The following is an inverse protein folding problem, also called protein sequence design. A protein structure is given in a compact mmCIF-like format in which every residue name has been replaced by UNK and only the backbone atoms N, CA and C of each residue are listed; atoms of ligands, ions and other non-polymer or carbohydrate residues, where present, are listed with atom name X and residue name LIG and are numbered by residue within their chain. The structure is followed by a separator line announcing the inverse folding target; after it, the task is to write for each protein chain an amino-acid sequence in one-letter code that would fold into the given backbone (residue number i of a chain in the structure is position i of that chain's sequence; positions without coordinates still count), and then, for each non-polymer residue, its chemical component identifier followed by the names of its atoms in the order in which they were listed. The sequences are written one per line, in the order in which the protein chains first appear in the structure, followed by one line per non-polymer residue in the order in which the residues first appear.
data_IF_771983839151
#
_entry.id   IF_771983839151
#
_cell.length_a   1.000
_cell.length_b   1.000
_cell.length_c   1.000
_cell.angle_alpha   90.00
_cell.angle_beta   90.00
_cell.angle_gamma   90.00
#
_symmetry.space_group_name_H-M   'P 1'
#
loop_
_entity.id
_entity.type
_entity.pdbx_description
1 polymer ?
#
# COMPACT_ATOMS: atom_id res chain seq x y z
N UNK A 1 -24.83 5.77 -40.20
CA UNK A 1 -23.48 6.23 -39.40
C UNK A 1 -23.71 6.01 -38.65
N UNK A 2 -23.25 5.17 -37.62
CA UNK A 2 -23.59 4.70 -36.02
C UNK A 2 -22.47 4.46 -35.80
N UNK A 3 -21.07 4.48 -36.52
CA UNK A 3 -19.81 3.47 -36.42
C UNK A 3 -18.56 4.38 -35.65
N UNK A 4 -18.91 5.70 -36.07
CA UNK A 4 -17.71 7.08 -35.60
C UNK A 4 -17.30 6.90 -34.02
N UNK A 5 -18.65 6.80 -32.95
CA UNK A 5 -18.90 7.00 -32.11
C UNK A 5 -18.45 6.32 -31.18
N UNK A 6 -18.40 5.01 -30.92
CA UNK A 6 -18.06 3.66 -30.57
C UNK A 6 -16.89 3.55 -30.74
N UNK A 7 -15.84 3.97 -31.63
CA UNK A 7 -14.51 3.86 -32.00
C UNK A 7 -13.88 4.32 -31.08
N UNK A 8 -14.22 5.58 -30.62
CA UNK A 8 -13.45 7.02 -30.05
C UNK A 8 -14.08 6.77 -28.17
N UNK A 9 -15.01 5.94 -28.06
CA UNK A 9 -15.32 5.54 -26.97
C UNK A 9 -14.25 4.46 -26.54
N UNK A 10 -14.01 3.40 -27.26
CA UNK A 10 -12.89 2.39 -27.01
C UNK A 10 -11.38 2.89 -26.93
N UNK A 11 -11.23 3.66 -27.89
CA UNK A 11 -10.00 4.38 -27.53
C UNK A 11 -10.08 5.13 -26.27
N UNK A 12 -11.02 5.37 -25.88
CA UNK A 12 -10.59 6.27 -24.57
C UNK A 12 -11.00 5.34 -23.19
N UNK A 13 -11.38 4.18 -23.81
CA UNK A 13 -10.68 3.43 -22.40
C UNK A 13 -9.58 2.21 -22.38
N UNK A 14 -9.12 2.01 -23.55
CA UNK A 14 -8.18 1.91 -24.14
C UNK A 14 -6.63 3.13 -22.97
N UNK A 15 -7.30 3.65 -23.40
CA UNK A 15 -6.31 5.12 -23.19
C UNK A 15 -6.18 4.80 -21.17
N UNK A 16 -7.86 4.65 -20.79
CA UNK A 16 -7.74 4.89 -19.83
C UNK A 16 -7.14 3.38 -18.74
N UNK A 17 -7.72 2.17 -19.17
CA UNK A 17 -6.77 0.76 -19.14
C UNK A 17 -5.49 1.28 -19.08
N UNK A 18 -4.71 1.46 -19.89
CA UNK A 18 -2.97 1.84 -20.25
C UNK A 18 -2.55 2.71 -19.24
N UNK A 19 -3.04 3.81 -18.89
CA UNK A 19 -2.99 4.80 -17.61
C UNK A 19 -3.03 4.20 -16.01
N UNK A 20 -4.39 3.37 -16.09
CA UNK A 20 -4.75 2.85 -15.05
C UNK A 20 -3.58 1.54 -14.70
N UNK A 21 -3.15 0.85 -15.58
CA UNK A 21 -1.56 0.04 -15.86
C UNK A 21 -0.42 0.75 -15.57
N UNK A 22 -0.03 1.76 -16.28
CA UNK A 22 0.92 2.73 -15.41
C UNK A 22 0.91 3.15 -13.89
N UNK A 23 0.08 3.57 -13.66
CA UNK A 23 -0.25 4.21 -12.35
C UNK A 23 -0.05 2.73 -11.38
N UNK A 24 -0.82 2.18 -11.32
CA UNK A 24 -0.53 1.10 -10.78
C UNK A 24 0.63 0.14 -10.73
N UNK A 25 1.09 0.34 -11.64
CA UNK A 25 2.55 -0.24 -11.63
C UNK A 25 3.67 0.77 -11.21
N UNK A 26 3.85 1.96 -11.09
CA UNK A 26 4.30 2.87 -10.19
C UNK A 26 4.33 3.03 -8.68
N UNK A 27 2.72 2.91 -8.27
CA UNK A 27 2.13 3.04 -7.13
C UNK A 27 3.13 0.97 -6.33
N UNK A 28 2.94 0.29 -7.09
CA UNK A 28 3.26 -1.32 -6.66
C UNK A 28 4.72 -1.32 -6.84
N UNK A 29 5.28 -0.58 -7.54
CA UNK A 29 7.30 -0.27 -7.79
C UNK A 29 7.34 0.32 -6.21
N UNK A 30 7.01 1.47 -5.88
CA UNK A 30 7.22 2.20 -4.84
C UNK A 30 6.56 1.79 -3.68
N UNK A 31 5.56 1.04 -3.77
CA UNK A 31 4.95 0.03 -2.13
C UNK A 31 6.43 -0.80 -2.24
N UNK A 32 7.20 -1.51 -3.02
CA UNK A 32 7.99 -2.01 -3.40
C UNK A 32 9.68 -2.05 -2.49
N UNK A 33 9.73 -0.67 -3.05
CA UNK A 33 10.94 0.24 -2.62
C UNK A 33 10.81 0.51 -1.20
N UNK A 34 10.00 1.01 -0.70
CA UNK A 34 9.70 1.35 0.91
C UNK A 34 9.60 0.57 1.29
N UNK A 35 9.03 -0.67 1.07
CA UNK A 35 9.12 -2.19 1.87
C UNK A 35 10.22 -3.02 1.89
N UNK A 36 11.04 -2.85 0.96
CA UNK A 36 12.58 -3.25 1.31
C UNK A 36 13.04 -2.39 1.72
N UNK A 37 13.46 -1.04 1.93
CA UNK A 37 13.76 0.06 3.16
C UNK A 37 13.46 -0.49 4.56
N UNK A 38 12.31 -0.61 4.58
CA UNK A 38 11.45 -0.84 5.65
C UNK A 38 12.39 -2.22 6.51
N UNK A 39 12.37 -3.58 5.82
CA UNK A 39 12.71 -4.98 5.86
C UNK A 39 14.43 -4.77 6.69
N UNK A 40 14.89 -3.85 5.53
CA UNK A 40 16.69 -4.22 5.86
C UNK A 40 16.77 -3.19 6.89
N UNK A 41 16.03 -2.37 7.60
CA UNK A 41 16.11 -1.33 9.00
C UNK A 41 15.61 -2.13 10.08
N UNK A 42 14.31 -2.71 9.75
CA UNK A 42 13.51 -3.49 11.34
C UNK A 42 13.52 -4.51 11.05
N UNK A 43 13.86 -5.46 10.57
CA UNK A 43 13.89 -6.61 10.14
C UNK A 43 14.88 -7.66 9.77
N UNK A 44 15.85 -7.38 9.31
CA UNK A 44 16.83 -7.77 9.48
C UNK A 44 18.19 -7.33 7.90
N UNK A 45 19.28 -7.15 8.16
CA UNK A 45 20.37 -6.70 7.40
C UNK A 45 20.08 -7.47 6.09
N UNK A 46 19.91 -6.44 4.91
CA UNK A 46 19.65 -7.07 3.33
C UNK A 46 18.24 -7.78 3.57
N UNK A 47 17.46 -7.96 4.37
CA UNK A 47 15.97 -8.60 4.08
C UNK A 47 15.24 -7.69 3.02
N UNK A 48 15.11 -8.23 2.19
CA UNK A 48 13.99 -7.79 0.90
C UNK A 48 12.53 -8.61 0.18
N UNK A 49 11.64 -7.96 -0.33
CA UNK A 49 10.55 -8.65 -0.18
C UNK A 49 10.64 -10.46 -0.84
N UNK A 50 11.96 -10.47 -1.71
CA UNK A 50 12.30 -11.26 -2.48
C UNK A 50 12.91 -12.25 -1.90
N UNK A 51 13.49 -12.50 -0.75
CA UNK A 51 13.66 -12.96 0.58
C UNK A 51 13.06 -13.33 1.56
N UNK A 52 11.97 -12.69 1.99
CA UNK A 52 11.01 -13.05 3.17
C UNK A 52 10.38 -14.49 2.82
N UNK A 53 10.27 -14.79 3.65
CA UNK A 53 9.56 -16.60 4.12
C UNK A 53 8.26 -15.75 5.30
N UNK A 54 7.37 -17.24 5.20
CA UNK A 54 6.35 -16.73 6.10
C UNK A 54 6.47 -17.13 7.31
N UNK A 55 7.84 -17.16 8.02
CA UNK A 55 8.44 -17.34 9.54
C UNK A 55 8.57 -15.62 9.54
N UNK A 56 9.16 -14.95 8.97
CA UNK A 56 9.36 -13.18 9.49
C UNK A 56 8.54 -12.63 9.15
N UNK A 57 7.01 -13.32 8.53
CA UNK A 57 5.64 -12.57 8.55
C UNK A 57 4.64 -12.78 9.47
N UNK A 58 5.00 -11.46 10.67
CA UNK A 58 4.54 -11.96 12.14
C UNK A 58 4.17 -10.52 12.25
N UNK A 59 2.59 -10.92 13.41
CA UNK A 59 1.87 -9.32 13.55
C UNK A 59 2.90 -8.30 13.98
N UNK A 60 3.49 -8.55 14.90
CA UNK A 60 5.03 -7.87 15.30
C UNK A 60 5.67 -6.95 13.79
N UNK A 61 6.24 -7.70 13.35
CA UNK A 61 6.72 -7.32 12.01
C UNK A 61 5.63 -6.11 11.25
N UNK A 62 4.27 -6.79 11.23
CA UNK A 62 3.23 -5.96 10.57
C UNK A 62 3.35 -4.60 11.32
N UNK A 63 3.04 -4.64 12.54
CA UNK A 63 2.94 -3.72 13.51
C UNK A 63 4.05 -2.82 13.67
N UNK A 64 5.68 -2.89 13.52
CA UNK A 64 6.43 -2.13 13.08
C UNK A 64 6.60 -1.47 11.84
N UNK A 65 5.91 -2.35 10.36
CA UNK A 65 5.42 -1.78 9.01
C UNK A 65 4.34 -0.72 9.69
N UNK A 66 3.26 -0.76 10.40
CA UNK A 66 2.30 0.20 10.00
C UNK A 66 3.19 1.47 11.07
N UNK A 67 3.84 1.67 11.88
CA UNK A 67 4.38 2.94 12.68
C UNK A 67 5.75 3.37 11.62
N UNK A 68 6.41 2.38 10.91
CA UNK A 68 7.64 3.20 9.27
C UNK A 68 6.72 4.03 8.52
N UNK A 69 5.22 3.47 8.11
CA UNK A 69 4.44 4.49 7.58
C UNK A 69 4.31 6.01 8.43
N UNK A 70 3.04 5.83 9.19
CA UNK A 70 3.03 6.90 10.19
C UNK A 70 4.17 8.15 10.83
N UNK A 71 5.37 7.18 10.89
CA UNK A 71 6.53 8.04 11.16
C UNK A 71 7.00 8.49 10.16
N UNK A 72 7.28 8.52 8.67
CA UNK A 72 7.91 9.02 7.61
C UNK A 72 6.95 9.74 7.07
N UNK A 73 6.58 11.03 7.00
CA UNK A 73 6.31 12.75 6.94
C UNK A 73 6.05 12.56 5.35
N UNK A 74 6.48 11.85 4.18
CA UNK A 74 6.35 11.61 2.75
C UNK A 74 4.98 10.26 2.62
N UNK A 75 4.61 10.30 3.56
CA UNK A 75 3.94 8.71 3.41
C UNK A 75 2.02 9.46 4.00
N UNK A 76 1.30 9.46 3.25
CA UNK A 76 0.24 10.21 3.76
C UNK A 76 -1.00 9.20 3.83
N UNK A 77 -1.40 9.27 4.48
CA UNK A 77 -2.97 8.32 4.87
C UNK A 77 -3.13 7.65 3.57
N UNK A 78 -3.64 8.20 2.48
CA UNK A 78 -3.91 7.52 1.33
C UNK A 78 -3.33 6.46 0.46
N UNK A 79 -1.97 7.01 0.78
CA UNK A 79 -0.37 6.48 0.16
C UNK A 79 -0.12 5.46 0.97
N UNK A 80 -0.46 5.33 2.02
CA UNK A 80 -0.37 3.98 3.15
C UNK A 80 -1.20 2.79 3.14
N UNK A 81 -2.15 3.28 2.62
CA UNK A 81 -3.89 2.20 2.16
C UNK A 81 -3.08 1.88 1.11
N UNK A 82 -2.55 2.65 -0.07
CA UNK A 82 -2.54 1.90 -1.30
C UNK A 82 -1.22 0.93 -1.28
N UNK A 83 0.12 0.89 -0.37
CA UNK A 83 0.90 0.97 0.20
C UNK A 83 0.74 -0.62 1.13
N UNK A 84 0.00 -0.73 1.75
CA UNK A 84 -0.57 -1.95 2.72
C UNK A 84 -0.85 -2.73 2.64
N UNK A 85 -2.50 -2.63 0.82
CA UNK A 85 -2.94 -3.24 0.28
C UNK A 85 -2.32 -3.92 -1.26
N UNK A 86 -0.96 -3.22 -1.54
CA UNK A 86 0.05 -3.66 -2.25
C UNK A 86 1.03 -5.26 -1.63
N UNK A 87 1.43 -4.63 -0.09
CA UNK A 87 2.16 -5.09 0.58
C UNK A 87 1.60 -6.27 1.05
N UNK A 88 0.79 -6.34 1.07
CA UNK A 88 -0.40 -7.73 1.83
C UNK A 88 -0.46 -8.56 0.87
N UNK A 89 -1.20 -8.15 -0.35
CA UNK A 89 -0.97 -9.07 -1.95
C UNK A 89 0.90 -9.91 -1.53
N UNK A 90 1.39 -9.06 -1.74
CA UNK A 90 2.72 -9.40 -1.93
C UNK A 90 3.31 -11.02 -0.74
N UNK A 91 2.78 -10.23 0.47
CA UNK A 91 3.22 -11.31 1.69
C UNK A 91 2.31 -12.54 1.12
N UNK A 92 1.14 -12.37 0.97
CA UNK A 92 0.38 -14.04 0.78
C UNK A 92 0.99 -14.05 -0.48
N UNK A 93 1.29 -13.68 -1.60
CA UNK A 93 1.52 -14.17 -2.86
C UNK A 93 3.30 -14.74 -2.86
N UNK A 94 3.89 -14.34 -2.22
CA UNK A 94 5.57 -14.30 -2.28
C UNK A 94 6.09 -14.99 -1.39
N UNK A 95 5.78 -14.26 0.02
CA UNK A 95 5.86 -15.44 1.38
C UNK A 95 5.30 -16.56 1.83
N UNK A 96 3.89 -16.44 1.13
CA UNK A 96 3.05 -17.12 1.32
C UNK A 96 2.44 -17.55 2.70
N UNK A 97 2.33 -15.81 3.29
CA UNK A 97 1.72 -16.05 4.96
C UNK A 97 0.56 -16.44 4.56
N UNK A 98 -0.37 -17.15 5.63
CA UNK A 98 -1.69 -17.24 6.14
C UNK A 98 -1.88 -16.32 6.68
N UNK A 99 -1.11 -15.54 7.54
CA UNK A 99 -1.41 -14.44 8.74
C UNK A 99 -2.89 -13.29 8.72
N UNK A 100 -2.94 -13.37 7.12
CA UNK A 100 -4.15 -12.12 7.01
C UNK A 100 -5.50 -13.08 6.13
N UNK A 101 -5.49 -14.32 6.20
CA UNK A 101 -6.49 -14.73 5.92
C UNK A 101 -6.60 -15.77 7.22
N UNK A 102 -6.18 -16.23 7.95
CA UNK A 102 -6.15 -16.79 9.43
C UNK A 102 -6.99 -15.87 10.25
N UNK A 103 -6.84 -14.43 10.18
CA UNK A 103 -7.20 -13.52 10.98
C UNK A 103 -7.70 -12.10 10.63
N UNK A 104 -8.55 -12.23 9.64
CA UNK A 104 -9.21 -11.05 8.46
C UNK A 104 -9.32 -9.70 9.29
N UNK A 105 -10.28 -10.03 10.70
CA UNK A 105 -10.43 -8.96 11.64
C UNK A 105 -9.00 -7.96 12.23
N UNK A 106 -8.42 -9.08 12.47
CA UNK A 106 -6.74 -8.44 13.36
C UNK A 106 -6.57 -7.39 11.70
N UNK A 107 -6.38 -7.71 10.50
CA UNK A 107 -6.04 -7.09 9.35
C UNK A 107 -7.01 -5.28 9.32
N UNK A 108 -8.21 -6.05 9.48
CA UNK A 108 -9.15 -4.43 9.70
C UNK A 108 -9.01 -3.75 11.00
N UNK A 109 -8.60 -4.35 11.93
CA UNK A 109 -8.22 -3.56 13.39
C UNK A 109 -6.95 -2.83 12.78
N UNK A 110 -5.71 -2.81 12.63
CA UNK A 110 -4.51 -2.78 11.70
C UNK A 110 -4.85 -1.23 11.18
N UNK A 111 -5.65 -1.37 10.15
CA UNK A 111 -6.20 -0.45 8.95
C UNK A 111 -6.88 0.92 9.87
N UNK A 112 -8.01 0.75 10.90
CA UNK A 112 -8.77 1.45 11.23
C UNK A 112 -7.84 2.23 13.07
N UNK A 113 -6.83 1.41 12.59
CA UNK A 113 -5.72 2.34 13.86
C UNK A 113 -4.70 3.19 13.31
N UNK A 114 -4.27 2.42 12.32
CA UNK A 114 -3.50 3.40 11.34
C UNK A 114 -4.09 4.76 11.05
N UNK A 115 -5.47 4.82 10.34
CA UNK A 115 -6.65 5.90 10.16
C UNK A 115 -6.36 6.51 11.34
N UNK A 116 -6.38 6.36 12.91
CA UNK A 116 -6.75 7.08 13.77
C UNK A 116 -5.13 7.37 14.13
N UNK A 117 -4.06 6.97 14.43
CA UNK A 117 -3.04 7.87 13.98
C UNK A 117 -2.69 8.89 13.44
N UNK A 118 -2.98 8.66 12.10
CA UNK A 118 -3.09 9.76 11.00
C UNK A 118 -4.26 11.27 10.87
N UNK A 119 -5.42 10.90 11.83
CA UNK A 119 -6.38 11.77 12.24
C UNK A 119 -5.64 12.30 13.87
N UNK A 120 -5.17 11.97 14.57
CA UNK A 120 -4.14 12.14 15.65
C UNK A 120 -3.08 12.97 15.17
N UNK A 121 -2.22 12.91 14.21
CA UNK A 121 -1.51 13.53 13.59
C UNK A 121 -1.94 15.21 13.26
N UNK A 122 -2.74 14.64 12.41
CA UNK A 122 -3.60 16.21 11.86
C UNK A 122 -4.26 16.63 12.72
N UNK A 123 -4.72 16.43 13.61
CA UNK A 123 -5.62 17.22 15.09
C UNK A 123 -4.17 18.02 15.58
N UNK A 124 -2.64 17.43 15.82
CA UNK A 124 -2.00 18.20 16.29
C UNK A 124 -1.45 19.12 15.71
N UNK A 125 -1.05 18.87 14.64
CA UNK A 125 -0.15 19.82 13.80
C UNK A 125 -1.51 20.75 12.90
N UNK A 126 -2.95 20.92 13.29
CA UNK A 126 -3.93 21.50 12.94
C UNK A 126 -3.92 21.48 11.23
N UNK A 127 -3.05 20.85 10.65
CA UNK A 127 -3.48 20.17 9.20
C UNK A 127 -4.46 19.06 8.53
N UNK A 128 -5.59 19.60 7.75
CA UNK A 128 -6.30 18.44 7.25
C UNK A 128 -5.58 17.24 6.97
N UNK A 129 -6.30 16.20 6.85
CA UNK A 129 -5.35 14.79 6.05
C UNK A 129 -5.36 15.21 4.76
N UNK A 130 -4.66 15.17 4.08
CA UNK A 130 -4.39 15.37 2.56
C UNK A 130 -4.73 14.29 2.38
N UNK A 131 -6.22 14.37 1.67
CA UNK A 131 -6.79 13.14 0.66
C UNK A 131 -5.95 13.45 -0.63
N UNK A 132 -5.65 12.59 -1.80
CA UNK A 132 -4.90 13.11 -3.15
C UNK A 132 -5.21 14.92 -3.65
N UNK A 133 -4.60 15.30 -4.06
CA UNK A 133 -5.17 15.80 -5.49
C UNK A 133 -6.03 15.07 -6.35
N UNK A 134 -7.20 15.05 -7.01
CA UNK A 134 -7.74 14.63 -7.95
C UNK A 134 -6.80 14.35 -9.17
N UNK A 135 -6.74 12.86 -9.67
CA UNK A 135 -5.64 12.52 -10.46
C UNK A 135 -5.82 13.20 -11.97
#
# INVERSE_FOLDING_TARGET
MKDGVDADVDAIVDLMESELGTSSGKQDASARSKFNAFLGKHVGKNLTLAKLSASHVTKEMFGKLLSFFYKDPDIHWQTSMNYLSSIKRRLEETARSDLFRSDPEWYRRCRRHLQKQYLMIAISTGKKLKEQPPL
#
